data_IF_110982085470
#
_entry.id   IF_110982085470
#
_cell.length_a   1.000
_cell.length_b   1.000
_cell.length_c   1.000
_cell.angle_alpha   90.00
_cell.angle_beta   90.00
_cell.angle_gamma   90.00
#
_symmetry.space_group_name_H-M   'P 1'
#
loop_
_entity.id
_entity.type
_entity.pdbx_description
1 polymer ?
#
# COMPACT_ATOMS: atom_id res chain seq x y z
N UNK A 1 -15.40 48.58 47.11
CA UNK A 1 -16.37 48.09 46.23
C UNK A 1 -15.16 47.76 44.97
N UNK A 2 -14.94 46.39 44.62
CA UNK A 2 -13.39 45.77 43.96
C UNK A 2 -14.86 45.45 42.90
N UNK A 3 -14.32 45.67 41.55
CA UNK A 3 -15.00 45.37 40.43
C UNK A 3 -13.82 44.15 39.86
N UNK A 4 -14.55 42.99 40.06
CA UNK A 4 -13.48 41.69 39.86
C UNK A 4 -13.76 41.72 38.18
N UNK A 5 -12.62 42.14 37.04
CA UNK A 5 -12.56 41.61 36.04
C UNK A 5 -12.44 40.56 35.56
N UNK A 6 -13.29 39.96 34.77
CA UNK A 6 -13.10 38.22 34.74
C UNK A 6 -12.92 38.48 33.46
N UNK A 7 -11.30 38.53 32.53
CA UNK A 7 -11.19 37.87 31.79
C UNK A 7 -11.04 36.46 31.42
N UNK A 8 -12.05 36.25 30.28
CA UNK A 8 -12.60 34.95 29.46
C UNK A 8 -11.49 34.86 28.53
N UNK A 9 -10.68 34.18 28.78
CA UNK A 9 -9.16 33.59 27.78
C UNK A 9 -10.13 32.96 26.75
N UNK A 10 -10.43 33.27 25.73
CA UNK A 10 -11.34 32.36 24.19
C UNK A 10 -9.82 31.86 23.79
N UNK A 11 -9.23 30.44 24.55
CA UNK A 11 -8.08 29.73 23.84
C UNK A 11 -9.00 29.08 22.64
N UNK A 12 -8.71 30.08 21.03
CA UNK A 12 -8.87 29.21 20.03
C UNK A 12 -8.15 28.47 19.52
N UNK A 13 -8.81 26.97 20.19
CA UNK A 13 -8.43 26.15 19.70
C UNK A 13 -8.39 26.13 18.23
N UNK A 14 -6.99 26.66 17.30
CA UNK A 14 -7.03 26.14 15.96
C UNK A 14 -6.47 25.01 15.85
N UNK A 15 -8.00 23.80 15.66
CA UNK A 15 -7.46 22.80 15.36
C UNK A 15 -6.78 22.61 13.82
N UNK A 16 -5.59 22.28 13.39
CA UNK A 16 -5.41 22.02 12.55
C UNK A 16 -6.19 21.00 12.23
N UNK A 17 -6.80 20.70 11.29
CA UNK A 17 -7.21 19.71 10.35
C UNK A 17 -6.55 19.26 9.64
N UNK A 18 -5.80 18.44 10.61
CA UNK A 18 -5.15 16.92 9.67
C UNK A 18 -5.55 16.74 8.69
N UNK A 19 -5.55 17.60 7.46
CA UNK A 19 -5.47 16.80 5.95
C UNK A 19 -5.32 15.68 5.77
N UNK A 20 -5.81 14.78 5.69
CA UNK A 20 -5.47 13.04 5.15
C UNK A 20 -4.52 13.65 4.21
N UNK A 21 -3.35 13.20 4.22
CA UNK A 21 -2.32 13.48 3.09
C UNK A 21 -3.26 12.50 1.68
N UNK A 22 -3.71 13.09 0.80
CA UNK A 22 -4.14 12.80 -0.41
C UNK A 22 -3.09 12.34 -1.48
N UNK A 23 -3.30 11.35 -2.27
CA UNK A 23 -2.00 10.44 -2.68
C UNK A 23 -2.36 11.36 -4.12
N UNK A 24 -0.98 12.17 -4.20
CA UNK A 24 -1.18 12.99 -5.49
C UNK A 24 -0.54 11.91 -6.64
N UNK A 25 -1.54 11.18 -7.54
CA UNK A 25 -1.18 10.33 -8.32
C UNK A 25 -0.50 10.96 -9.20
N UNK A 26 -0.77 12.17 -10.11
CA UNK A 26 0.23 13.13 -10.90
C UNK A 26 1.58 13.01 -10.67
N UNK A 27 2.01 13.24 -8.96
CA UNK A 27 3.73 13.52 -8.94
C UNK A 27 4.07 11.71 -8.74
N UNK A 28 3.25 10.68 -8.43
CA UNK A 28 4.06 9.56 -8.88
C UNK A 28 3.77 9.10 -9.93
N UNK A 29 3.08 9.38 -10.99
CA UNK A 29 3.17 8.88 -12.19
C UNK A 29 4.28 9.80 -13.09
N UNK A 30 4.22 10.97 -13.03
CA UNK A 30 5.34 12.17 -13.39
C UNK A 30 6.86 11.30 -13.05
N UNK A 31 6.97 10.90 -11.67
CA UNK A 31 8.14 10.35 -11.27
C UNK A 31 8.57 8.80 -11.98
N UNK A 32 7.48 8.08 -12.06
CA UNK A 32 7.79 6.81 -13.13
C UNK A 32 8.41 7.09 -14.02
N UNK A 33 7.73 8.35 -14.91
CA UNK A 33 7.49 8.40 -16.36
C UNK A 33 9.63 8.87 -16.17
N UNK A 34 9.90 10.12 -15.70
CA UNK A 34 11.36 10.29 -15.29
C UNK A 34 12.31 9.02 -14.96
N UNK A 35 11.75 8.26 -14.57
CA UNK A 35 12.42 6.98 -14.05
C UNK A 35 12.62 5.85 -15.06
N UNK A 36 11.17 5.66 -16.05
CA UNK A 36 11.40 5.05 -17.16
C UNK A 36 11.90 5.22 -18.26
N UNK A 37 11.62 6.75 -18.49
CA UNK A 37 12.98 7.26 -19.71
C UNK A 37 14.01 6.98 -19.04
N UNK A 38 14.72 7.23 -18.07
CA UNK A 38 15.92 7.22 -17.39
C UNK A 38 17.03 5.80 -17.84
N UNK A 39 16.15 4.85 -17.87
CA UNK A 39 16.24 3.52 -17.40
C UNK A 39 16.27 3.51 -19.27
N UNK A 40 15.50 4.00 -20.29
CA UNK A 40 15.43 3.72 -21.43
C UNK A 40 16.89 4.44 -22.35
N UNK A 41 17.58 4.95 -21.93
CA UNK A 41 18.31 6.11 -22.53
C UNK A 41 19.55 4.37 -22.33
N UNK A 42 20.90 5.12 -23.13
CA UNK A 42 21.96 4.02 -23.32
C UNK A 42 22.72 4.07 -22.13
N UNK A 43 23.03 5.24 -21.92
CA UNK A 43 24.04 5.61 -20.94
C UNK A 43 23.26 5.47 -19.24
N UNK A 44 22.64 5.75 -19.43
CA UNK A 44 21.63 6.18 -17.88
C UNK A 44 21.34 4.73 -17.86
N UNK A 45 20.41 3.37 -18.48
CA UNK A 45 20.10 2.34 -18.72
C UNK A 45 20.72 1.44 -18.34
N UNK A 46 22.61 1.37 -18.43
CA UNK A 46 23.75 0.80 -17.64
C UNK A 46 24.02 0.83 -16.56
N UNK A 47 23.37 1.55 -15.73
CA UNK A 47 23.38 1.98 -14.52
C UNK A 47 22.63 1.13 -13.19
N UNK A 48 23.27 0.53 -12.55
CA UNK A 48 22.11 -0.34 -11.50
C UNK A 48 20.92 0.75 -10.70
N UNK A 49 21.64 2.25 -10.49
CA UNK A 49 21.13 2.78 -9.87
C UNK A 49 20.01 3.46 -10.48
N UNK A 50 19.83 3.85 -11.94
CA UNK A 50 18.84 3.75 -12.55
C UNK A 50 17.54 3.38 -12.52
N UNK A 51 17.75 1.69 -12.25
CA UNK A 51 17.01 1.04 -12.07
C UNK A 51 16.58 0.52 -11.08
N UNK A 52 17.45 0.95 -9.70
CA UNK A 52 17.04 0.53 -8.20
C UNK A 52 16.11 1.96 -8.48
N UNK A 53 16.55 3.12 -8.87
CA UNK A 53 15.36 4.38 -8.22
C UNK A 53 13.73 3.93 -9.43
N UNK A 54 13.85 3.44 -10.68
CA UNK A 54 13.22 3.02 -11.20
C UNK A 54 12.39 1.97 -10.46
N UNK A 55 12.33 1.03 -9.72
CA UNK A 55 11.66 0.03 -9.02
C UNK A 55 10.99 0.87 -7.77
N UNK A 56 12.62 1.88 -6.59
CA UNK A 56 11.74 2.49 -5.90
C UNK A 56 10.44 3.38 -6.21
N UNK A 57 10.48 4.01 -7.82
CA UNK A 57 9.06 5.11 -8.12
C UNK A 57 7.74 4.14 -7.91
N UNK A 58 7.91 2.74 -8.62
CA UNK A 58 6.63 1.80 -8.93
C UNK A 58 6.21 1.32 -7.13
N UNK A 59 7.62 0.97 -6.49
CA UNK A 59 7.21 0.54 -5.13
C UNK A 59 6.10 1.66 -4.04
N UNK A 60 6.75 3.25 -4.16
CA UNK A 60 5.94 4.07 -3.99
C UNK A 60 4.33 4.25 -4.46
N UNK A 61 4.26 3.99 -5.66
CA UNK A 61 3.02 3.96 -6.42
C UNK A 61 2.10 2.74 -5.74
N UNK A 62 2.95 1.70 -5.59
CA UNK A 62 1.85 0.47 -5.26
C UNK A 62 1.54 0.73 -3.50
N UNK A 63 2.48 1.39 -2.97
CA UNK A 63 1.87 1.30 -0.96
C UNK A 63 1.41 2.17 -0.95
N UNK A 64 1.48 3.57 -1.80
CA UNK A 64 0.49 4.62 -1.64
C UNK A 64 -0.80 4.62 -1.03
N UNK A 65 -1.97 3.92 -1.65
CA UNK A 65 -3.08 3.71 -1.08
C UNK A 65 -3.50 3.51 0.01
N UNK A 66 -2.57 2.27 0.67
CA UNK A 66 -2.56 1.71 1.66
C UNK A 66 -1.75 1.83 2.82
N UNK A 67 -1.00 2.93 2.55
CA UNK A 67 0.43 3.22 3.62
C UNK A 67 0.43 3.02 4.88
N UNK A 68 -0.87 3.52 5.50
CA UNK A 68 -0.95 3.50 6.74
C UNK A 68 -2.30 2.52 7.52
N UNK A 69 -2.83 1.93 6.91
CA UNK A 69 -3.61 1.14 6.72
C UNK A 69 -3.50 -0.33 7.50
N UNK A 70 -4.26 -0.74 8.59
CA UNK A 70 -3.91 -1.86 9.02
C UNK A 70 -5.26 -2.63 9.55
N UNK A 71 -5.30 -3.82 9.47
CA UNK A 71 -6.49 -4.48 10.22
C UNK A 71 -6.36 -4.62 11.82
N UNK A 72 -7.85 -4.41 12.74
CA UNK A 72 -7.56 -3.75 13.94
C UNK A 72 -7.69 -2.18 13.91
N UNK A 73 -7.13 -1.50 12.59
CA UNK A 73 -7.34 -0.05 13.09
C UNK A 73 -8.66 0.65 13.48
N UNK A 74 -8.37 1.57 14.82
CA UNK A 74 -9.94 2.32 14.84
C UNK A 74 -10.66 3.03 13.34
N UNK A 75 -12.13 2.51 12.89
CA UNK A 75 -12.41 3.35 11.95
C UNK A 75 -12.78 4.78 11.94
N UNK A 76 -12.60 5.64 13.33
CA UNK A 76 -12.37 6.86 13.05
C UNK A 76 -10.88 7.44 12.63
N UNK A 77 -10.15 6.75 12.88
CA UNK A 77 -8.43 6.97 12.04
C UNK A 77 -8.51 7.25 10.87
N UNK A 78 -9.73 6.31 10.29
CA UNK A 78 -9.61 6.13 8.35
C UNK A 78 -9.44 8.14 7.61
N UNK A 79 -10.58 8.55 8.29
CA UNK A 79 -10.46 10.24 7.97
C UNK A 79 -8.63 10.98 8.30
N UNK A 80 -7.99 10.69 8.95
CA UNK A 80 -7.29 10.79 9.51
C UNK A 80 -6.02 10.47 8.16
N UNK A 81 -6.29 8.71 7.62
CA UNK A 81 -5.18 8.57 6.47
C UNK A 81 -5.45 8.83 5.13
N UNK A 82 -6.99 8.47 5.01
CA UNK A 82 -7.42 8.16 3.90
C UNK A 82 -8.66 9.35 3.37
N UNK A 83 -8.69 10.31 4.21
CA UNK A 83 -9.58 11.28 4.01
C UNK A 83 -11.37 10.96 4.31
N UNK A 84 -11.86 11.41 4.03
CA UNK A 84 -13.70 11.41 4.26
C UNK A 84 -13.59 10.31 2.82
N UNK A 85 -14.82 8.86 2.65
CA UNK A 85 -14.95 8.40 1.88
C UNK A 85 -16.04 9.23 0.82
N UNK A 86 -16.06 8.65 -0.59
CA UNK A 86 -16.96 8.82 -1.35
C UNK A 86 -18.32 8.09 -1.32
N UNK A 87 -18.42 7.02 -0.44
CA UNK A 87 -19.69 6.38 -0.10
C UNK A 87 -19.23 5.58 1.03
N UNK A 88 -21.01 5.34 1.92
CA UNK A 88 -20.35 4.05 2.72
C UNK A 88 -21.60 3.07 2.37
N UNK A 89 -21.49 1.98 1.98
CA UNK A 89 -22.39 1.25 1.62
C UNK A 89 -22.43 0.03 2.75
N UNK A 90 -23.33 -0.62 3.11
CA UNK A 90 -23.91 -1.60 4.49
C UNK A 90 -23.71 -2.85 3.84
N UNK A 91 -22.99 -4.18 3.84
CA UNK A 91 -22.87 -5.18 3.08
C UNK A 91 -22.93 -6.21 4.48
N UNK A 92 -23.13 -7.41 3.95
CA UNK A 92 -23.18 -8.45 4.81
C UNK A 92 -21.80 -9.49 4.76
N UNK A 93 -20.80 -9.51 5.32
CA UNK A 93 -19.59 -10.46 5.42
C UNK A 93 -19.65 -11.54 6.49
N UNK A 94 -20.01 -12.65 6.03
CA UNK A 94 -19.81 -13.83 7.14
C UNK A 94 -21.10 -13.94 8.17
N UNK A 95 -22.52 -13.17 8.06
CA UNK A 95 -23.58 -13.17 8.59
C UNK A 95 -23.06 -12.13 9.84
N UNK A 96 -22.42 -11.07 9.41
CA UNK A 96 -22.09 -9.94 10.04
C UNK A 96 -22.51 -8.48 9.30
N UNK A 97 -22.81 -7.80 9.74
CA UNK A 97 -23.26 -5.95 9.30
C UNK A 97 -21.72 -4.90 9.15
N UNK A 98 -21.65 -4.91 8.06
CA UNK A 98 -20.23 -4.43 7.65
C UNK A 98 -20.62 -3.09 7.12
N UNK A 99 -19.67 -2.36 7.17
CA UNK A 99 -19.47 -0.69 6.40
C UNK A 99 -18.27 -0.87 5.66
N UNK A 100 -18.89 -0.90 4.30
CA UNK A 100 -17.72 -0.53 3.27
C UNK A 100 -17.66 0.54 2.89
N UNK A 101 -16.58 1.02 2.96
CA UNK A 101 -16.31 2.50 3.12
C UNK A 101 -15.37 2.86 1.68
N UNK A 102 -15.68 3.61 0.64
CA UNK A 102 -15.28 3.59 -0.58
C UNK A 102 -14.61 4.84 -0.76
N UNK A 103 -12.74 4.58 -1.06
CA UNK A 103 -12.06 5.86 -1.22
C UNK A 103 -11.48 5.54 -3.07
N UNK A 104 -10.64 6.39 -2.95
CA UNK A 104 -10.43 6.70 -4.66
C UNK A 104 -9.41 4.69 -5.03
N UNK A 105 -9.02 4.61 -4.25
CA UNK A 105 -8.04 3.29 -4.97
C UNK A 105 -8.37 1.95 -3.82
N UNK A 106 -9.04 2.25 -2.78
CA UNK A 106 -9.37 0.96 -1.94
C UNK A 106 -10.84 0.96 -1.32
N UNK A 107 -11.35 0.04 -1.20
CA UNK A 107 -13.06 -0.27 -0.19
C UNK A 107 -12.31 -1.09 1.14
N UNK A 108 -12.25 0.38 1.96
CA UNK A 108 -12.06 -0.31 3.45
C UNK A 108 -13.15 -0.91 4.28
N UNK A 109 -12.99 -1.99 5.15
CA UNK A 109 -14.48 -2.74 5.40
C UNK A 109 -14.29 -2.85 6.81
N UNK A 110 -15.22 -1.99 7.77
CA UNK A 110 -15.31 -1.65 9.04
C UNK A 110 -16.65 -2.28 10.07
N UNK A 111 -16.21 -3.02 10.81
CA UNK A 111 -17.00 -3.72 11.73
C UNK A 111 -16.69 -3.55 13.11
N UNK A 112 -17.59 -3.44 14.22
CA UNK A 112 -17.98 -2.79 15.40
C UNK A 112 -17.16 -1.82 15.45
N UNK A 113 -16.40 -0.86 14.67
CA UNK A 113 -15.46 0.51 14.80
C UNK A 113 -14.14 -0.04 14.35
N UNK A 114 -13.85 -1.30 13.94
CA UNK A 114 -13.04 -1.56 13.42
C UNK A 114 -12.43 -1.79 11.99
N UNK A 115 -11.30 -1.38 11.07
CA UNK A 115 -10.81 -2.00 9.82
C UNK A 115 -10.39 -3.40 10.42
N UNK A 116 -11.81 -4.16 9.10
CA UNK A 116 -11.47 -5.69 9.47
C UNK A 116 -10.68 -6.88 8.01
N UNK A 117 -10.41 -5.38 7.17
CA UNK A 117 -10.04 -5.66 5.80
C UNK A 117 -9.88 -4.58 5.09
N UNK A 118 -9.37 -4.97 3.62
CA UNK A 118 -9.68 -3.82 2.13
C UNK A 118 -9.52 -4.69 1.23
N UNK A 119 -10.24 -4.17 0.10
CA UNK A 119 -9.27 -4.34 -1.21
C UNK A 119 -9.78 -3.17 -2.50
N UNK A 120 -8.09 -3.61 -3.13
CA UNK A 120 -8.19 -2.80 -4.08
C UNK A 120 -9.25 -2.40 -5.17
N UNK A 121 -9.16 -1.18 -5.42
CA UNK A 121 -9.98 -0.61 -6.51
C UNK A 121 -9.62 -0.69 -7.92
N UNK A 122 -8.80 0.03 -7.94
CA UNK A 122 -7.87 0.76 -8.82
C UNK A 122 -6.51 0.95 -8.11
N UNK A 123 -5.31 0.48 -9.13
CA UNK A 123 -3.90 0.42 -8.64
C UNK A 123 -3.60 2.48 -9.50
N UNK A 124 -2.54 2.69 -8.76
CA UNK A 124 -1.81 4.24 -8.93
C UNK A 124 -1.41 3.87 -10.69
N UNK A 125 -1.02 2.98 -10.43
CA UNK A 125 -0.17 2.73 -12.21
C UNK A 125 -0.39 1.05 -12.40
N UNK A 126 -1.04 0.65 -13.16
CA UNK A 126 -1.20 -0.85 -13.51
C UNK A 126 0.24 -1.42 -14.27
N UNK A 127 0.16 -2.57 -13.77
CA UNK A 127 1.09 -3.16 -13.32
C UNK A 127 2.46 -2.97 -12.95
N UNK A 128 2.49 -1.81 -11.94
CA UNK A 128 3.58 -1.49 -10.95
C UNK A 128 4.01 -2.45 -10.88
N UNK A 129 3.35 -3.52 -9.98
CA UNK A 129 4.53 -4.20 -9.32
C UNK A 129 5.22 -5.31 -10.28
N UNK A 130 5.06 -6.01 -11.22
CA UNK A 130 5.34 -6.40 -12.19
C UNK A 130 7.04 -5.63 -12.40
N UNK A 131 6.64 -4.61 -12.75
CA UNK A 131 7.44 -3.65 -13.28
C UNK A 131 8.57 -3.27 -12.38
N UNK A 132 7.91 -3.51 -10.84
CA UNK A 132 8.93 -3.23 -9.75
C UNK A 132 10.09 -4.24 -9.44
N UNK A 133 9.00 -5.50 -9.74
CA UNK A 133 9.82 -6.55 -9.24
C UNK A 133 10.87 -6.41 -10.75
N UNK A 134 10.71 -6.72 -11.56
CA UNK A 134 11.16 -6.76 -13.12
C UNK A 134 12.77 -5.56 -12.60
N UNK A 135 12.39 -4.13 -12.63
CA UNK A 135 13.54 -3.24 -12.22
C UNK A 135 14.22 -3.22 -10.97
N UNK A 136 13.69 -4.05 -10.10
CA UNK A 136 15.15 -4.12 -8.85
C UNK A 136 15.70 -5.38 -9.29
N UNK A 137 15.57 -6.47 -10.01
CA UNK A 137 15.65 -7.27 -10.24
C UNK A 137 16.76 -7.38 -11.52
N UNK A 138 16.87 -6.33 -12.41
CA UNK A 138 17.71 -5.36 -13.24
C UNK A 138 18.75 -4.94 -12.27
N UNK A 139 18.65 -3.68 -11.52
CA UNK A 139 19.50 -2.94 -10.44
C UNK A 139 20.44 -4.04 -10.08
N UNK A 140 19.93 -5.44 -9.19
CA UNK A 140 20.70 -6.37 -8.80
C UNK A 140 21.51 -6.64 -9.86
N UNK A 141 21.02 -7.33 -11.04
CA UNK A 141 22.40 -7.85 -11.92
C UNK A 141 23.01 -6.87 -12.49
N UNK A 142 23.07 -6.04 -12.52
CA UNK A 142 24.16 -4.89 -12.91
C UNK A 142 24.91 -4.87 -11.78
N UNK A 143 24.41 -4.88 -10.61
CA UNK A 143 25.64 -4.06 -10.02
C UNK A 143 25.10 -4.98 -8.36
N UNK A 144 25.46 -5.73 -8.18
CA UNK A 144 25.29 -7.04 -7.16
C UNK A 144 25.56 -6.15 -4.88
N UNK A 145 26.28 -5.40 -5.31
CA UNK A 145 26.18 -4.39 -4.54
C UNK A 145 25.10 -4.17 -4.10
N UNK A 146 24.13 -3.62 -5.11
CA UNK A 146 22.90 -2.97 -4.67
C UNK A 146 21.94 -4.08 -3.65
N UNK A 147 22.03 -5.15 -3.32
CA UNK A 147 21.36 -6.43 -2.78
C UNK A 147 20.73 -5.96 -1.52
N UNK A 148 21.31 -5.17 -1.02
CA UNK A 148 20.84 -4.60 -0.03
C UNK A 148 19.66 -3.97 -0.09
N UNK A 149 19.44 -2.57 -0.54
CA UNK A 149 18.26 -1.85 -0.84
C UNK A 149 17.58 -2.59 -1.93
N UNK A 150 17.77 -3.72 -3.30
CA UNK A 150 17.01 -4.50 -3.73
C UNK A 150 16.13 -5.13 -2.47
N UNK A 151 16.59 -5.48 -1.77
CA UNK A 151 16.24 -6.54 -1.11
C UNK A 151 14.48 -6.09 -0.04
N UNK A 152 15.31 -4.51 0.55
CA UNK A 152 14.28 -3.86 0.76
C UNK A 152 13.39 -3.49 0.34
N UNK A 153 13.04 -3.35 -0.75
CA UNK A 153 11.93 -2.51 -2.18
C UNK A 153 11.10 -4.17 -1.96
N UNK A 154 11.97 -5.13 -2.72
CA UNK A 154 11.10 -6.42 -2.47
C UNK A 154 10.52 -6.97 -1.43
N UNK A 155 10.84 -6.79 -0.29
CA UNK A 155 10.27 -6.97 1.11
C UNK A 155 9.29 -6.26 1.14
N UNK A 156 9.56 -5.20 0.95
CA UNK A 156 8.05 -4.01 1.16
C UNK A 156 7.01 -4.32 0.20
N UNK A 157 7.26 -4.95 -0.96
CA UNK A 157 6.04 -5.16 -2.19
C UNK A 157 5.41 -7.05 -1.66
N UNK A 158 6.58 -7.67 -0.92
CA UNK A 158 5.96 -8.93 -0.29
C UNK A 158 5.02 -8.46 0.96
N UNK A 159 5.59 -7.92 1.81
CA UNK A 159 4.61 -7.42 3.53
C UNK A 159 3.38 -6.79 3.14
N UNK A 160 3.38 -5.99 1.83
CA UNK A 160 2.39 -5.16 1.46
C UNK A 160 1.21 -5.86 0.89
N UNK A 161 1.75 -7.17 -0.01
CA UNK A 161 0.90 -7.96 -0.81
C UNK A 161 0.74 -9.26 0.59
N UNK A 162 1.01 -9.44 1.25
CA UNK A 162 0.55 -10.39 2.50
C UNK A 162 -0.46 -9.35 3.21
N UNK A 163 -0.41 -8.34 3.76
CA UNK A 163 -1.23 -7.70 4.02
C UNK A 163 -2.47 -7.39 3.33
N UNK A 164 -2.37 -7.38 2.26
CA UNK A 164 -3.42 -7.30 1.32
C UNK A 164 -4.36 -8.89 1.53
N UNK A 165 -3.58 -10.05 1.04
CA UNK A 165 -4.02 -11.02 1.19
C UNK A 165 -4.63 -11.61 2.52
N UNK A 166 -4.34 -11.21 3.52
CA UNK A 166 -4.86 -11.30 4.81
C UNK A 166 -6.17 -10.41 5.31
N UNK A 167 -5.88 -9.19 4.45
CA UNK A 167 -7.38 -8.40 4.52
C UNK A 167 -8.62 -8.95 3.68
N UNK A 168 -7.91 -9.74 2.25
CA UNK A 168 -8.94 -9.70 1.47
C UNK A 168 -9.72 -11.00 2.18
N UNK A 169 -8.67 -12.23 2.74
CA UNK A 169 -9.17 -13.26 3.57
C UNK A 169 -10.33 -13.17 4.55
N UNK A 170 -10.30 -11.83 5.46
CA UNK A 170 -10.73 -11.01 6.23
C UNK A 170 -12.53 -10.95 6.27
N UNK A 171 -12.38 -10.45 4.77
CA UNK A 171 -13.76 -10.27 3.85
C UNK A 171 -14.33 -10.84 2.98
N UNK A 172 -13.53 -12.25 2.57
CA UNK A 172 -14.68 -13.15 2.02
C UNK A 172 -13.45 -13.16 0.69
N UNK A 173 -13.02 -12.13 0.30
CA UNK A 173 -11.69 -12.11 -1.45
C UNK A 173 -11.02 -13.30 -1.50
N UNK A 174 -11.42 -14.66 -1.18
CA UNK A 174 -9.92 -15.38 -1.32
C UNK A 174 -9.57 -15.39 -2.42
N UNK A 175 -10.14 -15.64 -3.75
CA UNK A 175 -9.24 -15.31 -5.45
C UNK A 175 -8.15 -13.92 -4.73
N UNK A 176 -8.71 -12.94 -4.78
CA UNK A 176 -7.68 -11.74 -4.59
C UNK A 176 -6.54 -12.23 -3.22
N UNK A 177 -6.93 -12.32 -2.28
CA UNK A 177 -6.23 -13.00 -1.15
C UNK A 177 -5.47 -13.79 -1.75
N UNK A 178 -5.70 -15.42 -2.18
CA UNK A 178 -4.66 -15.76 -3.00
C UNK A 178 -3.45 -15.31 -3.84
N UNK A 179 -4.16 -14.36 -4.93
CA UNK A 179 -3.21 -13.87 -6.14
C UNK A 179 -2.14 -13.11 -5.28
N UNK A 180 -2.72 -12.27 -4.09
CA UNK A 180 -1.78 -11.49 -3.14
C UNK A 180 -0.33 -12.40 -2.80
N UNK A 181 -1.04 -13.41 -2.37
CA UNK A 181 0.10 -14.10 -1.82
C UNK A 181 0.94 -14.98 -2.27
N UNK A 182 0.34 -15.02 -3.70
CA UNK A 182 1.15 -15.72 -4.89
C UNK A 182 2.38 -14.34 -5.24
N UNK A 183 1.87 -13.00 -5.57
CA UNK A 183 2.72 -12.10 -5.67
C UNK A 183 3.94 -11.59 -4.67
N UNK A 184 3.48 -11.76 -3.36
CA UNK A 184 4.29 -12.09 -2.28
C UNK A 184 5.56 -12.84 -2.72
N UNK A 185 5.30 -14.10 -2.81
CA UNK A 185 6.25 -15.18 -2.83
C UNK A 185 7.49 -14.71 -4.19
N UNK A 186 6.39 -14.74 -5.26
CA UNK A 186 7.32 -14.02 -6.46
C UNK A 186 8.08 -13.13 -6.37
N UNK A 187 7.91 -12.20 -5.54
CA UNK A 187 8.95 -10.88 -5.14
C UNK A 187 10.29 -11.31 -4.35
N UNK A 188 9.77 -12.55 -3.27
CA UNK A 188 11.16 -12.95 -2.54
C UNK A 188 11.86 -14.23 -3.48
N UNK A 189 11.25 -14.62 -4.64
CA UNK A 189 11.69 -15.03 -5.19
C UNK A 189 13.02 -14.24 -6.30
N UNK A 190 13.20 -13.03 -5.75
CA UNK A 190 14.77 -12.55 -6.42
C UNK A 190 15.81 -12.82 -5.92
N UNK A 191 16.75 -13.17 -6.55
CA UNK A 191 18.35 -13.64 -5.94
C UNK A 191 18.90 -12.92 -4.64
N UNK A 192 18.24 -11.70 -5.27
CA UNK A 192 18.80 -10.89 -4.00
C UNK A 192 18.01 -10.51 -2.22
N UNK A 193 16.52 -11.76 -2.70
CA UNK A 193 16.12 -11.99 -0.94
C UNK A 193 16.36 -13.19 -0.19
N UNK A 194 17.24 -14.00 -1.48
CA UNK A 194 17.64 -15.12 -0.74
C UNK A 194 17.11 -15.97 -0.56
N UNK A 195 16.65 -17.17 0.15
CA UNK A 195 15.46 -18.41 0.10
C UNK A 195 13.96 -17.54 0.56
N UNK A 196 12.81 -17.92 -0.38
CA UNK A 196 11.72 -16.80 0.02
C UNK A 196 10.87 -17.77 1.41
N UNK A 197 9.84 -17.02 1.62
CA UNK A 197 9.04 -17.80 2.76
C UNK A 197 7.91 -18.57 2.14
N UNK A 198 8.26 -20.06 2.15
CA UNK A 198 7.50 -20.97 1.96
C UNK A 198 5.31 -20.67 2.30
N UNK A 199 6.13 -20.12 3.58
CA UNK A 199 4.33 -20.13 3.97
C UNK A 199 3.31 -18.52 3.18
N UNK A 200 3.92 -18.15 2.06
CA UNK A 200 3.43 -17.61 0.99
C UNK A 200 2.49 -18.36 0.34
N UNK A 201 2.98 -19.11 -0.17
CA UNK A 201 2.17 -20.37 -1.20
C UNK A 201 1.19 -21.12 -0.47
N UNK A 202 1.42 -21.64 0.45
CA UNK A 202 0.49 -21.75 1.72
C UNK A 202 -0.65 -21.42 1.80
N UNK A 203 -0.20 -20.46 2.49
CA UNK A 203 -1.87 -18.89 2.13
C UNK A 203 -2.31 -19.09 0.51
N UNK A 204 -1.50 -19.01 -0.18
CA UNK A 204 -2.39 -18.65 -1.46
C UNK A 204 -3.19 -20.25 -2.02
N UNK A 205 -2.29 -21.03 -1.82
CA UNK A 205 -3.42 -22.46 -1.94
C UNK A 205 -4.43 -22.84 -0.92
N UNK A 206 -4.21 -22.25 -0.04
CA UNK A 206 -5.18 -22.77 1.36
C UNK A 206 -6.57 -21.63 0.59
N UNK A 207 -6.54 -20.25 0.10
CA UNK A 207 -7.43 -19.77 -0.34
C UNK A 207 -7.71 -19.92 -1.71
N UNK A 208 -7.00 -20.38 -2.23
CA UNK A 208 -7.63 -20.87 -3.98
C UNK A 208 -8.78 -21.98 -3.40
N UNK A 209 -8.38 -22.64 -2.37
CA UNK A 209 -9.59 -23.38 -2.21
C UNK A 209 -10.75 -23.22 -1.61
N UNK A 210 -10.96 -21.87 -1.11
CA UNK A 210 -11.95 -21.92 -0.28
C UNK A 210 -13.20 -21.05 -1.02
#
# INVERSE_FOLDING_TARGET
MKKLILALAAVALLGTAAQAQKINKEALLQKIEKNETASADAKKGAKAATWLNLGKSYVEAILAPTKDLYVGEPGLQLSLSLGDPKSIDEVTINGLSVAAQNYDYVTVYVSNGQVIGWKEIEPVKEGAIDKAIAALNKAYELDSKQGPKVKEQLMAISNYCSQLGDACNNIGEYKLGSEAFETAFRAEMSPACGTPDASRLYYAGYLAAA
#
